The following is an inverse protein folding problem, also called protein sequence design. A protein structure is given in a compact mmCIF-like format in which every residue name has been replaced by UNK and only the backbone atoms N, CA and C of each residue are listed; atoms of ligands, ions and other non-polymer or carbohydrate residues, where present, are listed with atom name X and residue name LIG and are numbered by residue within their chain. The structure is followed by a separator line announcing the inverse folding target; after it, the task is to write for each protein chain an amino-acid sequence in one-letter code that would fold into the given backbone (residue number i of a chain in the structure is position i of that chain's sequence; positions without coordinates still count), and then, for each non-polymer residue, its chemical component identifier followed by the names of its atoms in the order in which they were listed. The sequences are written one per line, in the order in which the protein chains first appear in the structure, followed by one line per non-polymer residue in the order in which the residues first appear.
data_IF_792159390526
#
_entry.id   IF_792159390526
#
_cell.length_a   1.000
_cell.length_b   1.000
_cell.length_c   1.000
_cell.angle_alpha   90.00
_cell.angle_beta   90.00
_cell.angle_gamma   90.00
#
_symmetry.space_group_name_H-M   'P 1'
#
loop_
_entity.id
_entity.type
_entity.pdbx_description
1 polymer ?
#
# COMPACT_ATOMS: atom_id res chain seq x y z
N UNK A 1 -8.38 -5.05 15.09
CA UNK A 1 -7.63 -4.80 13.90
C UNK A 1 -7.93 -4.57 12.67
N UNK A 2 -8.94 -4.08 12.10
CA UNK A 2 -9.93 -4.09 10.90
C UNK A 2 -8.87 -4.26 9.71
N UNK A 3 -7.96 -5.03 8.98
CA UNK A 3 -6.82 -4.80 8.12
C UNK A 3 -8.45 -4.78 6.79
N UNK A 4 -9.10 -5.00 6.48
CA UNK A 4 -10.12 -4.91 5.70
C UNK A 4 -10.83 -3.41 5.12
N UNK A 5 -11.20 -2.96 6.65
CA UNK A 5 -11.24 -1.26 6.44
C UNK A 5 -10.08 -0.52 6.06
N UNK A 6 -9.15 -0.61 6.15
CA UNK A 6 -7.47 -0.09 5.91
C UNK A 6 -7.53 -0.32 4.53
N UNK A 7 -7.26 -1.63 4.04
CA UNK A 7 -7.31 -1.82 2.42
C UNK A 7 -7.77 -0.72 2.11
N UNK A 8 -9.71 -1.08 2.43
CA UNK A 8 -10.12 -0.33 1.26
C UNK A 8 -9.86 1.00 1.26
N UNK A 9 -9.80 1.68 2.24
CA UNK A 9 -9.82 3.61 2.31
C UNK A 9 -7.87 3.85 1.72
N UNK A 10 -6.92 2.52 1.75
CA UNK A 10 -5.54 2.41 0.73
C UNK A 10 -5.88 2.69 -0.57
N UNK A 11 -7.01 1.16 -1.06
CA UNK A 11 -6.80 1.22 -2.05
C UNK A 11 -7.98 3.05 -2.75
N UNK A 12 -8.65 3.32 -2.06
CA UNK A 12 -9.47 4.15 -2.74
C UNK A 12 -8.44 5.79 -2.76
N UNK A 13 -7.48 5.56 -1.85
CA UNK A 13 -6.63 7.11 -2.07
C UNK A 13 -5.75 6.62 -3.39
N UNK A 14 -5.43 5.22 -3.54
CA UNK A 14 -4.22 4.92 -4.96
C UNK A 14 -5.05 4.86 -6.07
N UNK A 15 -6.28 4.80 -6.22
CA UNK A 15 -7.15 5.16 -7.10
C UNK A 15 -7.04 6.66 -7.22
N UNK A 16 -7.43 6.97 -6.77
CA UNK A 16 -6.84 8.88 -7.05
C UNK A 16 -5.90 9.31 -7.63
N UNK A 17 -4.65 8.85 -7.46
CA UNK A 17 -3.50 8.90 -7.53
C UNK A 17 -3.19 8.83 -8.64
N UNK A 18 -3.71 7.49 -9.04
CA UNK A 18 -3.67 6.70 -11.07
C UNK A 18 -4.33 7.55 -11.78
N UNK A 19 -5.84 8.21 -11.32
CA UNK A 19 -6.37 8.65 -11.98
C UNK A 19 -5.97 10.14 -12.29
N UNK A 20 -5.47 10.65 -11.45
CA UNK A 20 -4.64 12.34 -11.89
C UNK A 20 -3.42 11.54 -12.29
N UNK A 21 -3.15 10.69 -12.99
CA UNK A 21 -1.90 10.37 -14.13
C UNK A 21 -2.73 9.56 -15.23
N UNK A 22 -3.80 9.67 -15.06
CA UNK A 22 -4.44 9.29 -16.45
C UNK A 22 -4.57 7.62 -16.84
N UNK A 23 -4.22 7.16 -15.29
CA UNK A 23 -4.12 5.56 -15.36
C UNK A 23 -5.98 5.06 -14.75
N UNK A 24 -6.63 4.34 -15.92
CA UNK A 24 -8.26 3.90 -15.37
C UNK A 24 -7.83 3.20 -14.16
N UNK A 25 -8.26 3.17 -12.65
CA UNK A 25 -8.08 1.94 -11.65
C UNK A 25 -9.31 1.98 -11.13
N UNK A 26 -9.85 0.91 -10.89
CA UNK A 26 -10.76 0.67 -10.13
C UNK A 26 -10.80 -0.59 -8.98
N UNK A 27 -11.42 0.19 -7.69
CA UNK A 27 -10.58 -0.39 -6.15
C UNK A 27 -11.47 -1.71 -6.01
N UNK A 28 -12.47 -2.03 -6.68
CA UNK A 28 -13.39 -3.36 -6.11
C UNK A 28 -12.44 -4.36 -7.41
N UNK A 29 -12.56 -4.17 -8.54
CA UNK A 29 -12.09 -4.73 -9.84
C UNK A 29 -10.08 -4.94 -9.64
N UNK A 30 -9.47 -3.91 -9.49
CA UNK A 30 -8.39 -4.33 -9.30
C UNK A 30 -7.82 -4.43 -8.06
N UNK A 31 -8.22 -4.94 -6.77
CA UNK A 31 -8.38 -4.81 -5.13
C UNK A 31 -7.33 -5.59 -5.13
N UNK A 32 -5.92 -5.23 -5.33
CA UNK A 32 -4.76 -5.49 -4.86
C UNK A 32 -5.13 -6.43 -3.24
N UNK A 33 -5.49 -7.64 -2.76
CA UNK A 33 -5.55 -7.66 -1.39
C UNK A 33 -4.42 -7.44 -0.70
N UNK A 34 -4.57 -6.74 0.56
CA UNK A 34 -3.46 -6.72 1.64
C UNK A 34 -2.47 -5.59 1.11
N UNK A 35 -3.00 -5.46 0.45
CA UNK A 35 -1.92 -4.02 0.19
C UNK A 35 -1.13 -3.70 1.37
N UNK A 36 -1.64 -2.90 1.96
CA UNK A 36 -1.45 -2.02 3.53
C UNK A 36 -0.35 -2.86 3.70
N UNK A 37 -0.76 -4.37 3.82
CA UNK A 37 -0.01 -5.22 4.71
C UNK A 37 1.63 -5.14 4.13
N UNK A 38 1.23 -5.72 2.62
CA UNK A 38 2.44 -5.74 2.02
C UNK A 38 3.69 -3.97 2.00
N UNK A 39 3.11 -3.56 1.78
CA UNK A 39 3.58 -2.38 1.65
C UNK A 39 4.45 -2.01 3.57
N UNK A 40 3.44 -2.27 4.42
CA UNK A 40 4.41 -2.31 6.18
C UNK A 40 5.33 -3.02 6.11
N UNK A 41 5.21 -4.37 5.42
CA UNK A 41 6.22 -5.63 5.78
C UNK A 41 7.84 -5.11 4.71
N UNK A 42 7.60 -4.39 3.43
CA UNK A 42 8.23 -3.96 2.90
C UNK A 42 9.41 -2.55 3.25
N UNK A 43 8.30 -1.36 4.05
CA UNK A 43 9.10 -0.72 4.86
C UNK A 43 9.59 -1.45 6.38
N UNK A 44 9.24 -1.65 6.97
CA UNK A 44 9.95 -2.68 8.19
C UNK A 44 11.05 -3.40 7.30
N UNK A 45 11.08 -3.93 6.62
CA UNK A 45 12.43 -5.06 6.01
C UNK A 45 13.58 -3.69 5.53
N UNK A 46 13.19 -2.76 4.73
CA UNK A 46 14.17 -1.97 4.64
C UNK A 46 14.41 -0.74 5.73
N UNK A 47 13.58 -0.88 6.82
CA UNK A 47 14.28 -0.44 8.25
C UNK A 47 15.15 -0.70 8.73
N UNK A 48 14.81 -2.55 9.33
CA UNK A 48 15.75 -3.22 8.96
C UNK A 48 17.33 -2.90 8.32
N UNK A 49 17.60 -3.06 7.30
CA UNK A 49 18.69 -3.41 6.70
C UNK A 49 19.09 -1.77 7.07
N UNK A 50 18.50 -1.04 6.80
CA UNK A 50 18.83 0.90 7.08
C UNK A 50 19.35 0.80 8.81
N UNK A 51 18.73 -0.04 9.95
CA UNK A 51 19.46 0.33 10.98
C UNK A 51 20.62 -0.75 10.97
N UNK A 52 20.73 -1.78 10.34
CA UNK A 52 22.08 -2.72 10.43
C UNK A 52 23.27 -1.99 10.09
N UNK A 53 22.97 -0.98 8.80
CA UNK A 53 23.90 -0.14 7.99
C UNK A 53 24.55 0.81 8.86
N UNK A 54 23.65 1.46 9.90
CA UNK A 54 23.96 2.88 10.39
C UNK A 54 24.48 2.69 11.66
N UNK A 55 24.93 1.36 12.14
CA UNK A 55 25.16 0.62 13.39
C UNK A 55 26.76 0.13 13.18
#
# INVERSE_FOLDING_TARGET
MDNASNNNMMMQKLGHLLHARGVAFHHDGNCVQCFPHVINLTVQAFLAVLKAHIM
#
